data_IF_672948883141
#
_entry.id   IF_672948883141
#
_cell.length_a   1.000
_cell.length_b   1.000
_cell.length_c   1.000
_cell.angle_alpha   90.00
_cell.angle_beta   90.00
_cell.angle_gamma   90.00
#
_symmetry.space_group_name_H-M   'P 1'
#
loop_
_entity.id
_entity.type
_entity.pdbx_description
1 polymer ?
#
# COMPACT_ATOMS: atom_id res chain seq x y z
N UNK A 1 -7.85 -22.19 15.32
CA UNK A 1 -7.52 -20.94 14.49
C UNK A 1 -7.92 -21.96 13.30
N UNK A 2 -8.85 -21.14 12.95
CA UNK A 2 -9.37 -21.68 11.53
C UNK A 2 -8.88 -21.87 10.27
N UNK A 3 -7.13 -21.60 10.47
CA UNK A 3 -6.36 -21.57 9.46
C UNK A 3 -5.11 -22.96 10.27
N UNK A 4 -4.62 -23.40 8.92
CA UNK A 4 -3.63 -24.42 8.66
C UNK A 4 -2.52 -23.90 9.18
N UNK A 5 -1.77 -24.61 10.51
CA UNK A 5 -0.51 -24.14 11.14
C UNK A 5 0.51 -23.27 10.31
N UNK A 6 0.90 -22.27 10.96
CA UNK A 6 1.90 -21.50 9.79
C UNK A 6 1.20 -20.55 9.17
N UNK A 7 -0.22 -20.43 8.35
CA UNK A 7 -1.07 -19.72 7.70
C UNK A 7 -1.07 -18.78 8.27
N UNK A 8 -1.03 -18.07 8.02
CA UNK A 8 -1.32 -16.08 8.59
C UNK A 8 -2.80 -15.39 7.86
N UNK A 9 -3.34 -14.76 8.44
CA UNK A 9 -4.65 -13.71 8.11
C UNK A 9 -4.33 -12.38 7.89
N UNK A 10 -4.05 -12.22 6.46
CA UNK A 10 -3.65 -10.76 6.35
C UNK A 10 -5.15 -10.03 5.84
N UNK A 11 -4.96 -8.82 5.53
CA UNK A 11 -6.31 -7.65 5.16
C UNK A 11 -6.62 -8.52 4.07
N UNK A 12 -8.24 -7.73 3.83
CA UNK A 12 -8.95 -8.35 2.89
C UNK A 12 -9.38 -7.74 2.19
N UNK A 13 -10.37 -7.60 1.11
CA UNK A 13 -11.20 -6.86 0.72
C UNK A 13 -12.71 -8.18 0.21
N UNK A 14 -13.81 -7.76 0.80
CA UNK A 14 -14.95 -8.72 0.26
C UNK A 14 -15.72 -8.09 -0.22
N UNK A 15 -15.83 -8.34 -1.85
CA UNK A 15 -17.24 -7.92 -2.34
C UNK A 15 -17.74 -9.19 -3.05
N UNK A 16 -19.33 -8.39 -3.51
CA UNK A 16 -20.22 -9.14 -4.15
C UNK A 16 -20.01 -9.25 -5.75
N UNK A 17 -19.49 -10.15 -6.20
CA UNK A 17 -19.41 -10.44 -7.92
C UNK A 17 -20.70 -10.89 -8.72
N UNK A 18 -21.01 -9.72 -9.09
CA UNK A 18 -22.37 -9.84 -10.06
C UNK A 18 -22.60 -11.28 -11.23
N UNK A 19 -21.44 -11.78 -11.34
CA UNK A 19 -21.56 -12.53 -12.70
C UNK A 19 -21.42 -13.78 -11.86
N UNK A 20 -21.01 -13.77 -10.45
CA UNK A 20 -20.88 -15.76 -10.23
C UNK A 20 -21.79 -15.48 -9.03
N UNK A 21 -22.77 -14.34 -8.78
CA UNK A 21 -24.01 -14.41 -7.55
C UNK A 21 -23.16 -14.78 -6.48
N UNK A 22 -22.06 -14.11 -6.21
CA UNK A 22 -21.21 -14.55 -4.79
C UNK A 22 -20.40 -13.63 -4.59
N UNK A 23 -20.13 -13.29 -3.04
CA UNK A 23 -19.04 -12.69 -1.86
C UNK A 23 -17.66 -13.62 -2.49
N UNK A 24 -17.24 -12.72 -3.21
CA UNK A 24 -15.83 -12.81 -3.62
C UNK A 24 -15.06 -11.97 -2.47
N UNK A 25 -13.87 -13.24 -1.73
CA UNK A 25 -12.99 -12.34 -0.78
C UNK A 25 -11.55 -12.31 -1.65
N UNK A 26 -10.92 -11.23 -1.43
CA UNK A 26 -9.38 -11.23 -2.28
C UNK A 26 -8.67 -10.66 -0.65
N UNK A 27 -7.73 -11.83 -0.34
CA UNK A 27 -6.93 -11.89 0.63
C UNK A 27 -5.52 -11.54 0.51
N UNK A 28 -5.00 -10.58 1.34
CA UNK A 28 -3.81 -10.44 1.08
C UNK A 28 -2.51 -11.47 2.06
N UNK A 29 -1.17 -11.28 1.60
CA UNK A 29 -0.58 -12.08 2.43
C UNK A 29 0.87 -11.40 2.03
N UNK A 30 1.35 -10.73 3.14
CA UNK A 30 2.16 -9.46 3.32
C UNK A 30 3.55 -10.52 3.63
N UNK A 31 4.75 -9.61 3.48
CA UNK A 31 6.11 -10.35 4.45
C UNK A 31 6.07 -10.01 5.85
N UNK A 32 6.10 -10.79 6.85
CA UNK A 32 6.17 -9.93 8.17
C UNK A 32 7.35 -9.17 8.46
N UNK A 33 6.35 -8.34 8.68
CA UNK A 33 7.20 -6.98 9.13
C UNK A 33 7.16 -6.82 10.96
N UNK A 34 5.68 -6.79 11.91
CA UNK A 34 6.27 -6.48 12.79
C UNK A 34 6.29 -7.65 13.83
N UNK A 35 6.72 -7.96 14.82
CA UNK A 35 7.32 -8.80 15.79
C UNK A 35 8.37 -9.58 14.84
N UNK A 36 9.35 -9.40 14.38
CA UNK A 36 10.45 -10.19 13.86
C UNK A 36 11.67 -9.17 13.56
N UNK A 37 11.44 -8.55 12.71
CA UNK A 37 12.50 -7.29 12.93
C UNK A 37 12.09 -6.27 13.27
N UNK A 38 13.09 -5.62 13.83
CA UNK A 38 13.94 -4.25 14.39
C UNK A 38 14.49 -3.48 13.57
N UNK A 39 15.99 -3.50 13.26
CA UNK A 39 16.63 -3.06 12.28
C UNK A 39 17.56 -4.14 11.53
N UNK A 40 16.88 -4.00 10.02
CA UNK A 40 17.37 -4.63 9.24
C UNK A 40 19.14 -4.64 8.79
N UNK A 41 19.30 -3.55 9.49
CA UNK A 41 20.63 -3.24 9.44
C UNK A 41 21.99 -4.20 10.21
N UNK A 42 21.09 -4.71 11.80
CA UNK A 42 21.99 -5.08 12.78
C UNK A 42 21.18 -6.77 12.82
N UNK A 43 20.28 -6.94 11.94
CA UNK A 43 19.96 -8.58 11.92
C UNK A 43 19.61 -9.33 10.57
N UNK A 44 20.58 -9.15 9.93
CA UNK A 44 20.83 -10.10 8.75
C UNK A 44 19.91 -11.12 8.10
N UNK A 45 20.19 -12.41 9.45
CA UNK A 45 19.03 -13.46 9.97
C UNK A 45 18.00 -13.03 9.63
N UNK A 46 17.13 -12.02 10.25
CA UNK A 46 15.94 -11.96 10.03
C UNK A 46 15.67 -11.38 8.45
N UNK A 47 16.51 -10.83 8.28
CA UNK A 47 16.48 -10.12 6.84
C UNK A 47 16.07 -11.37 5.68
N UNK A 48 17.15 -12.46 6.09
CA UNK A 48 16.86 -13.72 5.17
C UNK A 48 15.29 -14.29 5.80
N UNK A 49 15.14 -14.14 6.88
CA UNK A 49 14.11 -15.42 7.09
C UNK A 49 12.82 -14.24 6.39
N UNK A 50 13.06 -13.32 6.35
CA UNK A 50 11.12 -12.56 5.54
C UNK A 50 11.58 -12.76 4.54
N UNK A 51 13.05 -12.71 3.39
CA UNK A 51 12.70 -12.87 2.42
C UNK A 51 12.48 -14.43 1.81
N UNK A 52 12.72 -15.43 2.72
CA UNK A 52 12.50 -16.66 2.27
C UNK A 52 11.45 -16.95 3.47
N UNK A 53 10.25 -16.16 3.59
CA UNK A 53 9.19 -16.71 4.21
C UNK A 53 8.74 -17.52 3.67
N UNK A 54 8.19 -18.43 4.93
CA UNK A 54 7.84 -20.01 4.62
C UNK A 54 6.16 -19.81 4.16
N UNK A 55 5.69 -18.60 4.37
CA UNK A 55 4.25 -18.12 3.27
C UNK A 55 4.35 -17.81 2.20
N UNK A 56 3.15 -17.95 1.70
CA UNK A 56 2.78 -17.16 0.38
C UNK A 56 2.81 -15.32 0.36
N UNK A 57 3.38 -14.79 -0.42
CA UNK A 57 4.06 -13.62 -0.82
C UNK A 57 2.96 -12.92 -1.81
N UNK A 58 1.68 -12.82 -1.51
CA UNK A 58 0.81 -12.43 -2.82
C UNK A 58 -0.76 -12.33 -2.33
N UNK A 59 -1.34 -12.66 -2.81
CA UNK A 59 -3.01 -13.54 -2.36
C UNK A 59 -3.30 -14.68 -2.79
N UNK A 60 -4.53 -14.73 -2.37
CA UNK A 60 -5.81 -15.90 -2.24
C UNK A 60 -6.52 -15.43 -2.26
N UNK A 61 -7.52 -15.74 -3.33
CA UNK A 61 -9.20 -15.57 -3.95
C UNK A 61 -10.13 -16.89 -3.50
N UNK A 62 -11.17 -16.29 -2.32
CA UNK A 62 -11.90 -17.90 -2.01
C UNK A 62 -13.50 -16.79 -2.13
N UNK A 63 -14.23 -18.09 -2.81
CA UNK A 63 -15.67 -17.66 -2.69
C UNK A 63 -16.15 -18.12 -1.23
N UNK A 64 -17.35 -16.86 -0.79
CA UNK A 64 -17.11 -17.02 0.17
C UNK A 64 -18.98 -17.56 0.50
N UNK A 65 -19.15 -18.81 1.01
CA UNK A 65 -20.69 -19.54 1.13
C UNK A 65 -21.03 -19.34 2.41
N UNK A 66 -20.75 -18.80 3.39
CA UNK A 66 -20.95 -18.07 4.85
C UNK A 66 -19.82 -17.47 5.33
N UNK A 67 -20.18 -16.95 6.88
CA UNK A 67 -19.53 -16.31 7.41
C UNK A 67 -18.17 -17.29 8.43
N UNK A 68 -18.43 -18.42 8.32
CA UNK A 68 -17.33 -19.08 8.87
C UNK A 68 -16.03 -19.55 7.71
N UNK A 69 -15.02 -19.71 8.16
CA UNK A 69 -14.01 -20.25 7.04
C UNK A 69 -14.00 -21.43 6.65
N UNK A 70 -14.49 -22.54 7.35
CA UNK A 70 -15.44 -23.77 6.47
C UNK A 70 -15.88 -23.81 5.59
N UNK A 71 -16.60 -22.41 5.32
CA UNK A 71 -17.39 -22.29 4.44
C UNK A 71 -17.19 -21.63 3.22
N UNK A 72 -15.83 -21.21 3.36
CA UNK A 72 -15.37 -20.66 1.88
C UNK A 72 -14.21 -21.60 1.05
N UNK A 73 -14.72 -21.61 -0.07
CA UNK A 73 -13.85 -21.95 -1.56
C UNK A 73 -12.26 -21.68 -1.48
N UNK A 74 -11.31 -21.80 -1.73
CA UNK A 74 -10.31 -21.25 -2.32
C UNK A 74 -10.70 -21.69 -3.43
N UNK A 75 -10.29 -20.35 -4.62
CA UNK A 75 -10.42 -20.33 -5.70
C UNK A 75 -9.08 -20.33 -6.28
N UNK A 76 -8.18 -19.18 -6.34
CA UNK A 76 -7.08 -18.87 -6.43
C UNK A 76 -5.77 -18.68 -5.61
N UNK A 77 -4.56 -18.92 -6.13
CA UNK A 77 -3.71 -18.10 -5.08
C UNK A 77 -2.62 -18.04 -6.07
N UNK A 78 -1.63 -17.07 -5.98
CA UNK A 78 -1.23 -15.89 -6.87
C UNK A 78 0.21 -15.56 -5.99
N UNK A 79 1.24 -15.63 -6.42
CA UNK A 79 2.43 -14.37 -5.63
C UNK A 79 2.44 -13.06 -6.71
N UNK A 80 2.79 -12.28 -6.10
CA UNK A 80 3.29 -10.79 -6.69
C UNK A 80 4.66 -10.74 -7.17
N UNK A 81 5.39 -12.11 -7.11
CA UNK A 81 6.35 -11.95 -7.76
C UNK A 81 6.17 -12.50 -9.35
N UNK A 82 5.85 -11.35 -9.89
CA UNK A 82 5.21 -11.55 -11.34
C UNK A 82 6.13 -11.71 -12.52
N UNK A 83 7.61 -11.83 -11.92
CA UNK A 83 8.80 -12.38 -12.69
C UNK A 83 9.08 -14.22 -12.89
N UNK A 84 8.72 -14.48 -11.77
CA UNK A 84 8.47 -16.00 -11.32
C UNK A 84 6.98 -16.39 -10.84
N UNK A 85 6.50 -16.70 -11.67
CA UNK A 85 4.73 -16.82 -10.82
C UNK A 85 4.94 -18.04 -10.62
N UNK A 86 5.67 -19.04 -10.65
CA UNK A 86 6.03 -19.86 -10.64
C UNK A 86 6.39 -20.83 -9.37
N UNK A 87 6.79 -19.41 -8.46
CA UNK A 87 8.12 -19.52 -7.90
C UNK A 87 7.03 -20.65 -6.43
N UNK A 88 7.84 -21.62 -6.05
CA UNK A 88 7.19 -22.15 -4.49
C UNK A 88 7.43 -21.31 -3.05
N UNK A 89 6.59 -21.60 -1.99
CA UNK A 89 6.79 -20.81 -0.95
C UNK A 89 7.91 -20.93 -0.77
N UNK A 90 8.82 -19.79 0.03
CA UNK A 90 10.70 -19.46 0.21
C UNK A 90 11.07 -19.29 -1.15
N UNK A 91 10.73 -19.21 -2.00
CA UNK A 91 11.78 -19.18 -3.08
C UNK A 91 11.16 -17.36 -3.92
N UNK A 92 9.85 -17.54 -3.26
CA UNK A 92 9.15 -16.45 -4.34
C UNK A 92 9.61 -14.93 -3.36
N UNK A 93 9.72 -14.00 -4.65
CA UNK A 93 10.77 -12.26 -4.22
C UNK A 93 9.82 -11.61 -4.01
N UNK A 94 10.37 -10.38 -3.39
CA UNK A 94 9.30 -9.13 -3.22
C UNK A 94 8.41 -8.86 -2.25
N UNK A 95 7.38 -8.29 -1.68
CA UNK A 95 6.94 -7.67 -0.45
C UNK A 95 5.52 -8.86 -0.05
N UNK A 96 5.14 -9.21 -1.15
CA UNK A 96 3.47 -9.81 -1.57
C UNK A 96 2.53 -8.90 -1.66
N UNK A 97 1.04 -8.86 -1.25
CA UNK A 97 0.37 -7.78 -1.29
C UNK A 97 0.55 -6.95 0.50
N UNK A 98 0.72 -5.65 -0.13
CA UNK A 98 0.68 -4.57 1.21
C UNK A 98 -0.79 -4.46 1.76
N UNK A 99 -1.43 -4.50 2.90
CA UNK A 99 -2.41 -4.18 3.44
C UNK A 99 -3.53 -4.34 2.82
N UNK A 100 -4.46 -3.60 2.17
CA UNK A 100 -6.13 -4.00 1.25
C UNK A 100 -5.97 -3.98 0.31
N UNK A 101 -6.29 -5.37 -0.77
CA UNK A 101 -6.28 -5.42 -2.04
C UNK A 101 -7.66 -4.02 -1.96
N UNK A 102 -7.31 -3.73 -3.22
CA UNK A 102 -8.28 -2.45 -4.18
C UNK A 102 -8.98 -3.15 -4.86
N UNK A 103 -10.07 -4.30 -5.03
CA UNK A 103 -10.78 -5.15 -4.91
C UNK A 103 -12.17 -4.59 -4.82
N UNK A 104 -13.25 -4.11 -6.11
CA UNK A 104 -14.95 -4.14 -6.00
C UNK A 104 -15.78 -4.78 -6.70
N UNK A 105 -15.10 -6.21 -6.92
CA UNK A 105 -16.09 -7.00 -7.68
C UNK A 105 -15.95 -7.21 -8.53
N UNK A 106 -15.24 -6.52 -9.60
CA UNK A 106 -15.85 -6.40 -10.81
C UNK A 106 -14.42 -6.84 -11.31
N UNK A 107 -13.97 -6.45 -12.69
CA UNK A 107 -13.03 -6.71 -13.45
C UNK A 107 -11.68 -6.96 -12.98
N UNK A 108 -11.35 -5.39 -12.20
CA UNK A 108 -10.15 -5.35 -12.06
C UNK A 108 -9.71 -5.41 -10.20
N UNK A 109 -8.42 -5.62 -10.23
CA UNK A 109 -7.82 -5.12 -8.64
C UNK A 109 -6.34 -4.48 -9.13
N UNK A 110 -6.37 -3.67 -8.08
CA UNK A 110 -5.40 -3.25 -7.78
C UNK A 110 -4.44 -3.58 -6.32
N UNK A 111 -3.42 -4.02 -6.13
CA UNK A 111 -2.67 -4.14 -5.15
C UNK A 111 -1.44 -3.28 -4.97
N UNK A 112 -1.14 -2.91 -3.69
CA UNK A 112 0.34 -2.49 -3.17
C UNK A 112 1.68 -3.71 -3.15
N UNK A 113 2.51 -3.37 -4.13
CA UNK A 113 3.70 -4.64 -4.00
C UNK A 113 4.54 -4.75 -4.72
N UNK A 114 5.95 -4.72 -4.00
CA UNK A 114 7.02 -5.01 -4.50
C UNK A 114 7.40 -6.03 -5.28
N UNK A 115 7.42 -6.88 -6.87
CA UNK A 115 8.04 -7.64 -7.06
C UNK A 115 8.85 -8.27 -7.17
N UNK A 116 10.24 -7.39 -6.66
CA UNK A 116 11.35 -8.13 -6.26
C UNK A 116 11.87 -7.58 -5.24
N UNK A 117 13.59 -8.66 -4.71
CA UNK A 117 14.06 -7.98 -3.91
C UNK A 117 14.70 -6.86 -3.62
N UNK A 118 15.18 -6.09 -5.46
CA UNK A 118 15.92 -5.14 -6.32
C UNK A 118 14.86 -3.67 -5.83
N UNK A 119 13.79 -4.15 -5.20
CA UNK A 119 12.81 -2.64 -4.81
C UNK A 119 12.98 -2.60 -3.06
N UNK A 120 13.90 -1.94 -2.85
CA UNK A 120 14.95 -1.99 -1.87
C UNK A 120 15.33 -0.39 -1.15
N UNK A 121 15.19 0.30 -1.92
CA UNK A 121 15.24 1.86 -1.31
C UNK A 121 14.63 2.43 -0.77
N UNK A 122 14.32 1.85 0.38
CA UNK A 122 13.53 2.50 1.57
C UNK A 122 14.59 2.54 2.63
N UNK A 123 14.59 3.37 3.65
CA UNK A 123 15.45 3.59 4.84
C UNK A 123 14.94 2.88 6.37
N UNK A 124 13.36 2.62 6.29
CA UNK A 124 12.76 2.45 7.41
C UNK A 124 12.82 0.87 8.45
N UNK A 125 13.95 1.26 9.14
CA UNK A 125 14.58 0.14 9.95
C UNK A 125 14.17 -1.67 9.81
N UNK A 126 12.52 -1.48 9.88
CA UNK A 126 11.67 -3.22 9.71
C UNK A 126 11.02 -2.94 8.44
N UNK A 127 11.26 -2.24 7.15
CA UNK A 127 10.96 -2.37 6.47
C UNK A 127 11.47 -2.95 5.03
N UNK A 128 11.31 -3.77 4.59
CA UNK A 128 12.83 -4.09 2.99
C UNK A 128 12.04 -3.59 1.60
N UNK A 129 10.73 -3.00 1.66
CA UNK A 129 10.66 -2.93 0.34
C UNK A 129 9.89 -1.26 0.01
N UNK A 130 10.51 -1.23 -1.24
CA UNK A 130 9.96 0.20 -1.72
C UNK A 130 8.76 0.07 -2.69
N UNK A 131 7.69 -0.20 -2.14
CA UNK A 131 6.96 -1.48 -3.18
C UNK A 131 5.84 -0.10 -4.13
N UNK A 132 5.64 -0.59 -5.23
CA UNK A 132 4.67 0.33 -6.27
C UNK A 132 3.17 -0.65 -5.86
N UNK A 133 2.65 -0.12 -7.39
CA UNK A 133 1.24 -1.03 -7.46
C UNK A 133 1.36 -1.97 -8.70
N UNK A 134 0.69 -2.91 -8.61
CA UNK A 134 0.13 -4.21 -9.41
C UNK A 134 -1.05 -3.58 -9.96
N UNK A 135 -1.28 -4.35 -10.93
CA UNK A 135 -2.93 -4.19 -11.23
C UNK A 135 -3.31 -5.98 -11.87
N UNK A 136 -4.02 -6.39 -12.04
CA UNK A 136 -4.65 -7.41 -12.29
C UNK A 136 -5.81 -8.12 -12.74
N UNK A 137 -6.06 -8.52 -13.75
CA UNK A 137 -7.32 -9.33 -14.14
C UNK A 137 -8.00 -9.99 -13.07
N UNK A 138 -9.20 -9.76 -12.96
CA UNK A 138 -10.14 -10.96 -12.20
C UNK A 138 -11.61 -11.13 -12.85
N UNK A 139 -11.54 -11.60 -14.11
CA UNK A 139 -12.62 -11.59 -14.93
C UNK A 139 -13.12 -12.76 -14.40
N UNK A 140 -12.18 -13.50 -14.17
CA UNK A 140 -12.20 -15.19 -13.48
C UNK A 140 -11.62 -15.46 -12.52
N UNK A 141 -12.21 -15.00 -10.90
CA UNK A 141 -11.64 -15.13 -9.79
C UNK A 141 -10.67 -16.53 -9.47
N UNK A 142 -11.24 -17.20 -10.33
CA UNK A 142 -10.52 -18.43 -10.42
C UNK A 142 -9.12 -18.71 -11.35
N UNK A 143 -8.70 -17.97 -11.74
CA UNK A 143 -7.45 -17.62 -12.62
C UNK A 143 -7.27 -16.23 -12.88
N UNK A 144 -6.83 -15.46 -11.66
CA UNK A 144 -6.19 -14.13 -11.73
C UNK A 144 -5.51 -13.64 -12.86
N UNK A 145 -4.90 -12.37 -13.55
CA UNK A 145 -3.76 -12.50 -14.61
C UNK A 145 -3.30 -11.33 -14.29
N UNK A 146 -2.11 -11.34 -13.92
CA UNK A 146 -1.08 -10.23 -13.80
C UNK A 146 -1.41 -9.06 -14.73
N UNK A 147 -1.80 -7.88 -15.04
CA UNK A 147 -1.24 -6.94 -16.35
C UNK A 147 -0.79 -5.90 -15.92
N UNK A 148 -0.03 -5.21 -15.02
CA UNK A 148 1.34 -4.79 -15.25
C UNK A 148 1.38 -4.03 -13.43
N UNK A 149 2.74 -3.72 -13.88
CA UNK A 149 3.61 -3.35 -12.41
C UNK A 149 3.49 -1.74 -13.16
N UNK A 150 3.36 -0.49 -11.56
CA UNK A 150 3.54 0.16 -11.93
C UNK A 150 4.43 0.72 -10.33
N UNK A 151 5.40 1.71 -11.06
CA UNK A 151 6.86 2.13 -9.70
C UNK A 151 7.47 3.74 -10.51
N UNK A 152 7.61 4.27 -9.34
CA UNK A 152 8.33 5.94 -9.57
C UNK A 152 9.36 5.43 -9.54
N UNK A 153 10.38 6.67 -9.80
CA UNK A 153 11.52 6.29 -9.23
C UNK A 153 11.91 6.70 -8.52
N UNK A 154 13.39 6.01 -7.70
CA UNK A 154 13.90 5.90 -6.56
C UNK A 154 13.54 4.57 -5.54
N UNK A 155 13.13 3.67 -6.32
CA UNK A 155 12.64 2.46 -5.61
C UNK A 155 13.62 1.51 -5.43
N UNK A 156 14.46 1.23 -7.03
CA UNK A 156 15.10 0.26 -7.24
C UNK A 156 16.57 0.53 -6.83
N UNK A 157 16.68 -0.44 -6.40
CA UNK A 157 18.28 -0.80 -5.94
C UNK A 157 19.20 -1.22 -7.23
N UNK A 158 20.54 -0.37 -7.18
CA UNK A 158 21.54 -1.01 -8.61
C UNK A 158 20.84 -0.68 -9.70
N UNK A 159 19.55 -0.06 -9.95
CA UNK A 159 19.58 1.13 -10.85
C UNK A 159 20.11 2.63 -10.59
N UNK A 160 21.02 2.92 -11.48
CA UNK A 160 21.65 3.74 -11.18
C UNK A 160 20.88 5.13 -11.58
N UNK A 161 19.67 5.39 -11.85
CA UNK A 161 18.78 6.47 -12.04
C UNK A 161 17.94 6.63 -10.94
N UNK A 162 17.36 5.73 -10.27
CA UNK A 162 16.22 5.08 -9.13
C UNK A 162 17.66 5.24 -8.21
N UNK A 163 18.81 4.80 -8.03
CA UNK A 163 19.35 5.67 -7.04
C UNK A 163 19.97 6.81 -6.82
N UNK A 164 20.30 7.27 -8.09
CA UNK A 164 20.16 8.79 -8.07
C UNK A 164 19.11 9.63 -7.36
N UNK A 165 17.87 9.39 -8.02
CA UNK A 165 16.74 9.90 -7.37
C UNK A 165 16.49 9.34 -6.06
N UNK A 166 16.45 8.41 -5.26
CA UNK A 166 16.59 8.10 -4.22
C UNK A 166 17.87 9.13 -3.23
N UNK A 167 18.88 9.28 -3.59
CA UNK A 167 20.01 9.70 -3.40
C UNK A 167 19.45 11.57 -3.26
N UNK A 168 18.93 12.30 -3.91
CA UNK A 168 18.49 13.58 -4.23
C UNK A 168 17.26 14.05 -3.76
N UNK A 169 16.45 12.56 -2.58
CA UNK A 169 15.67 12.91 -2.03
C UNK A 169 15.54 13.82 -0.43
N UNK A 170 15.28 15.05 0.03
CA UNK A 170 15.98 15.34 1.33
C UNK A 170 15.88 14.28 2.36
N UNK A 171 14.87 13.09 2.79
CA UNK A 171 14.85 11.99 3.97
C UNK A 171 15.65 10.79 3.54
N UNK A 172 16.49 11.07 2.11
CA UNK A 172 17.64 9.86 2.07
C UNK A 172 18.75 10.08 3.03
N UNK A 173 18.90 9.22 3.89
CA UNK A 173 20.21 9.09 5.25
C UNK A 173 19.55 9.09 6.05
N UNK A 174 18.05 9.68 6.61
CA UNK A 174 17.91 9.79 7.55
C UNK A 174 17.35 8.33 8.94
N UNK A 175 17.28 7.55 8.02
CA UNK A 175 17.13 5.63 8.06
C UNK A 175 15.78 5.66 8.77
N UNK A 176 14.83 6.52 8.72
CA UNK A 176 13.49 6.64 9.65
C UNK A 176 12.33 6.99 8.40
N UNK A 177 13.03 7.25 7.47
CA UNK A 177 11.51 7.67 6.52
C UNK A 177 11.20 5.93 5.63
N UNK A 178 9.75 6.01 5.71
CA UNK A 178 9.65 4.95 4.62
C UNK A 178 9.75 5.38 3.15
N UNK A 179 9.61 4.63 2.07
CA UNK A 179 9.52 4.78 0.84
C UNK A 179 8.69 3.74 0.01
N UNK A 180 7.98 4.35 -1.10
CA UNK A 180 6.99 3.15 -1.66
C UNK A 180 5.49 2.99 -0.88
N UNK A 181 4.74 2.17 -1.73
CA UNK A 181 3.51 1.80 -1.14
C UNK A 181 3.56 1.23 0.08
N UNK A 182 2.36 1.79 0.83
CA UNK A 182 1.53 0.53 2.06
C UNK A 182 0.31 0.33 1.47
N UNK A 183 -0.49 0.75 1.05
CA UNK A 183 -1.76 1.06 0.98
C UNK A 183 -2.15 0.71 -0.88
N UNK A 184 -2.87 0.55 -1.18
CA UNK A 184 -3.41 0.18 -2.81
C UNK A 184 -3.74 1.34 -3.15
N UNK A 185 -3.85 1.34 -5.04
CA UNK A 185 -4.21 2.74 -5.77
C UNK A 185 -5.91 3.22 -4.77
N UNK A 186 -6.23 4.29 -4.65
CA UNK A 186 -7.36 4.97 -4.23
C UNK A 186 -7.96 5.57 -4.97
N UNK A 187 -8.84 5.07 -5.12
CA UNK A 187 -9.77 5.29 -6.54
C UNK A 187 -11.28 5.58 -6.08
N UNK A 188 -12.38 7.14 -6.78
CA UNK A 188 -13.48 7.12 -5.77
C UNK A 188 -14.18 6.24 -6.87
N UNK A 189 -13.96 5.84 -7.81
CA UNK A 189 -15.13 4.80 -8.64
C UNK A 189 -14.07 3.77 -9.64
N UNK A 190 -14.47 2.30 -9.89
CA UNK A 190 -13.92 1.17 -10.26
C UNK A 190 -13.56 1.53 -11.81
N UNK A 191 -12.35 0.89 -12.60
CA UNK A 191 -12.52 1.22 -13.70
C UNK A 191 -13.21 0.22 -14.47
N UNK A 192 -14.09 -0.77 -14.23
CA UNK A 192 -15.46 -0.98 -15.04
C UNK A 192 -16.27 -0.10 -14.99
N UNK A 193 -16.48 0.97 -14.13
CA UNK A 193 -17.24 2.04 -13.96
C UNK A 193 -17.38 2.73 -14.85
N UNK A 194 -16.40 3.14 -15.54
CA UNK A 194 -15.71 4.30 -16.02
C UNK A 194 -15.31 5.19 -15.15
N UNK A 195 -13.99 4.62 -14.32
CA UNK A 195 -13.00 5.25 -13.23
C UNK A 195 -12.24 5.36 -14.23
N UNK A 196 -11.08 6.65 -14.16
CA UNK A 196 -10.27 7.33 -14.90
C UNK A 196 -8.97 7.37 -13.93
N UNK A 197 -9.67 7.63 -12.81
CA UNK A 197 -8.32 7.94 -12.23
C UNK A 197 -8.05 7.62 -10.58
N UNK A 198 -6.92 7.32 -10.22
CA UNK A 198 -6.17 6.60 -9.05
C UNK A 198 -5.58 7.45 -8.53
N UNK A 199 -5.57 7.37 -7.28
CA UNK A 199 -4.74 8.71 -6.29
C UNK A 199 -3.09 6.93 -5.52
N UNK A 200 -1.86 7.57 -5.38
CA UNK A 200 -1.02 7.02 -4.82
C UNK A 200 -0.37 7.79 -4.25
N UNK A 201 -0.21 7.20 -2.82
CA UNK A 201 0.36 7.48 -1.59
C UNK A 201 1.94 6.65 -1.60
N UNK A 202 2.67 7.14 -1.94
CA UNK A 202 4.23 6.41 -1.87
C UNK A 202 5.19 6.58 -0.84
N UNK A 203 4.53 6.98 0.26
CA UNK A 203 5.42 7.29 1.65
C UNK A 203 6.36 8.58 1.42
N UNK A 204 7.47 8.15 1.75
CA UNK A 204 8.63 9.78 1.29
C UNK A 204 8.92 10.02 -0.09
N UNK A 205 8.24 9.38 -1.25
CA UNK A 205 8.17 9.89 -2.57
C UNK A 205 7.12 10.55 -2.58
N UNK A 206 6.13 10.48 -2.09
CA UNK A 206 5.06 12.01 -2.05
C UNK A 206 3.59 11.07 -2.59
N UNK A 207 2.93 11.90 -3.36
CA UNK A 207 1.81 11.67 -3.85
C UNK A 207 1.58 11.95 -5.28
N UNK A 208 0.93 10.95 -6.01
CA UNK A 208 0.74 10.68 -7.47
C UNK A 208 -0.71 10.65 -8.06
N UNK A 209 -0.95 11.42 -8.85
CA UNK A 209 -2.14 11.07 -9.76
C UNK A 209 -2.06 10.14 -11.13
N UNK A 210 -2.33 9.40 -10.85
CA UNK A 210 -2.32 8.14 -11.87
C UNK A 210 -3.61 8.18 -12.85
N UNK A 211 -3.30 7.81 -14.14
CA UNK A 211 -4.47 7.74 -15.14
C UNK A 211 -4.44 6.15 -14.94
N UNK A 212 -5.29 5.21 -14.72
CA UNK A 212 -5.95 3.77 -14.27
C UNK A 212 -6.88 3.13 -15.38
N UNK A 213 -7.27 4.10 -16.32
CA UNK A 213 -8.60 3.57 -17.10
C UNK A 213 -8.11 2.60 -18.13
N UNK A 214 -6.44 2.45 -18.32
CA UNK A 214 -6.05 0.89 -18.74
C UNK A 214 -5.11 0.44 -18.16
N UNK A 215 -5.82 -0.33 -17.08
CA UNK A 215 -5.11 -1.05 -16.12
C UNK A 215 -3.64 -1.65 -16.60
N UNK A 216 -3.51 -2.72 -17.75
CA UNK A 216 -2.43 -3.02 -18.95
C UNK A 216 -1.27 -1.96 -18.67
N UNK A 217 -1.85 -0.54 -19.21
CA UNK A 217 -0.81 0.56 -19.15
C UNK A 217 -1.12 1.65 -18.02
N UNK A 218 -0.98 1.75 -16.82
CA UNK A 218 -0.62 2.14 -15.64
C UNK A 218 0.21 3.40 -15.90
N UNK A 219 -0.72 5.15 -16.24
CA UNK A 219 0.58 6.55 -16.45
C UNK A 219 0.11 7.52 -15.37
N UNK A 220 1.50 7.71 -14.94
CA UNK A 220 1.76 8.56 -14.09
C UNK A 220 1.49 10.62 -14.72
N UNK A 221 0.51 10.94 -14.34
CA UNK A 221 -0.22 12.22 -15.16
C UNK A 221 0.68 12.95 -13.99
N UNK A 222 0.47 13.31 -12.60
CA UNK A 222 1.41 14.41 -12.24
C UNK A 222 1.98 13.84 -10.66
N UNK A 223 2.76 14.53 -10.23
CA UNK A 223 3.28 14.07 -8.91
C UNK A 223 2.99 15.90 -7.61
N UNK A 224 2.95 14.66 -6.24
CA UNK A 224 3.39 16.55 -5.71
C UNK A 224 3.96 15.72 -4.39
N UNK A 225 5.48 16.40 -4.32
CA UNK A 225 6.39 16.70 -3.43
C UNK A 225 5.59 17.57 -1.80
N UNK A 226 6.13 16.69 -0.38
CA UNK A 226 5.74 17.28 0.47
C UNK A 226 7.01 17.70 1.87
N UNK A 227 6.71 18.43 2.57
CA UNK A 227 8.01 19.00 3.13
C UNK A 227 7.91 17.66 4.44
N UNK A 228 9.84 17.39 4.32
CA UNK A 228 10.13 15.63 4.74
C UNK A 228 9.10 16.11 6.42
N UNK A 229 8.44 15.15 7.31
CA UNK A 229 7.62 14.45 8.41
C UNK A 229 8.91 13.36 8.22
N UNK A 230 9.87 13.69 9.14
CA UNK A 230 10.84 12.83 9.46
C UNK A 230 10.29 11.29 10.53
N UNK A 231 10.81 10.37 10.02
CA UNK A 231 9.86 8.95 11.00
C UNK A 231 8.68 8.64 10.12
N UNK A 232 8.42 7.23 10.07
CA UNK A 232 7.32 6.48 9.44
C UNK A 232 6.59 6.94 8.13
N UNK A 233 5.23 6.54 7.88
CA UNK A 233 5.13 6.49 6.65
C UNK A 233 4.41 7.74 6.28
N UNK A 234 5.17 9.01 5.53
CA UNK A 234 4.56 10.61 5.11
C UNK A 234 3.41 10.52 4.30
N UNK A 235 3.42 8.97 3.19
CA UNK A 235 2.25 9.40 3.03
C UNK A 235 1.32 8.17 2.90
N UNK A 236 0.62 7.39 3.26
CA UNK A 236 -0.06 6.34 3.82
C UNK A 236 -1.62 5.96 3.09
N UNK A 237 -2.17 7.47 3.51
CA UNK A 237 -3.84 6.96 2.85
C UNK A 237 -4.48 8.63 2.37
N UNK A 238 -5.46 7.66 1.28
CA UNK A 238 -6.11 9.14 0.59
C UNK A 238 -7.76 9.11 0.63
N UNK A 239 -8.24 9.97 1.03
CA UNK A 239 -9.47 9.89 1.40
C UNK A 239 -9.74 10.47 -0.16
N UNK A 240 -10.93 9.75 -1.12
CA UNK A 240 -11.10 10.15 -1.64
C UNK A 240 -12.62 10.09 -2.12
N UNK A 241 -13.75 10.06 -0.52
CA UNK A 241 -14.96 10.03 -0.83
C UNK A 241 -15.73 11.24 -1.07
N UNK A 242 -15.25 12.14 -1.44
CA UNK A 242 -15.39 13.77 -1.98
C UNK A 242 -15.22 13.95 -3.08
N UNK A 243 -13.98 13.37 -3.65
CA UNK A 243 -13.73 13.87 -4.90
C UNK A 243 -14.39 14.39 -5.87
N UNK A 244 -15.55 13.44 -6.32
CA UNK A 244 -16.40 13.19 -7.34
C UNK A 244 -17.28 14.51 -7.40
N UNK A 245 -17.19 14.90 -6.15
CA UNK A 245 -18.43 16.09 -6.06
C UNK A 245 -17.69 17.61 -5.63
N UNK A 246 -16.25 17.57 -5.26
CA UNK A 246 -15.56 18.46 -4.45
C UNK A 246 -14.15 18.94 -5.34
N UNK A 247 -13.75 18.00 -6.32
CA UNK A 247 -12.41 17.94 -7.14
C UNK A 247 -11.17 17.46 -6.30
N UNK A 248 -11.28 17.58 -4.68
CA UNK A 248 -10.78 17.34 -3.52
C UNK A 248 -10.05 15.67 -2.88
N UNK A 249 -9.03 15.92 -2.74
CA UNK A 249 -8.72 14.69 -2.08
C UNK A 249 -8.01 15.09 -0.53
N UNK A 250 -8.19 13.97 0.50
CA UNK A 250 -7.01 14.45 1.68
C UNK A 250 -6.21 13.40 1.59
N UNK A 251 -5.17 13.82 1.84
CA UNK A 251 -3.85 12.88 2.00
C UNK A 251 -2.98 12.97 3.08
N UNK A 252 -2.71 12.03 3.70
CA UNK A 252 -2.46 11.79 5.01
C UNK A 252 -1.18 11.02 5.25
N UNK A 253 -0.32 10.78 6.54
CA UNK A 253 0.65 10.21 6.86
C UNK A 253 0.34 9.17 7.75
N UNK A 254 1.09 7.98 8.23
CA UNK A 254 0.72 7.24 9.36
C UNK A 254 1.95 7.39 10.54
N UNK A 255 1.86 7.88 11.62
CA UNK A 255 2.81 7.96 12.75
C UNK A 255 3.49 6.47 13.22
N UNK A 256 4.02 5.93 13.13
CA UNK A 256 4.49 4.70 13.14
C UNK A 256 5.15 4.73 14.68
N UNK A 257 5.25 5.76 15.20
CA UNK A 257 6.08 5.64 16.51
C UNK A 257 5.02 6.52 17.24
N UNK A 258 4.54 5.92 18.50
CA UNK A 258 3.26 5.85 19.34
C UNK A 258 3.64 7.19 20.45
N UNK A 259 2.84 7.53 21.45
CA UNK A 259 3.34 8.41 22.52
C UNK A 259 3.85 9.71 21.94
N UNK A 260 3.65 10.31 20.93
CA UNK A 260 4.45 11.79 20.62
C UNK A 260 5.34 11.61 20.24
N UNK A 261 6.32 10.78 19.99
CA UNK A 261 7.81 10.13 19.47
C UNK A 261 7.99 10.57 18.39
N UNK A 262 6.83 11.01 17.21
CA UNK A 262 7.23 11.39 15.74
C UNK A 262 6.41 12.64 16.13
N UNK A 263 7.15 13.28 14.71
CA UNK A 263 6.35 14.85 14.07
C UNK A 263 4.95 14.10 13.66
N UNK A 264 3.68 15.40 14.25
CA UNK A 264 2.83 15.54 13.52
C UNK A 264 2.95 15.24 11.51
N UNK A 265 2.07 14.79 11.57
CA UNK A 265 2.16 14.60 10.50
C UNK A 265 0.41 16.17 9.47
N UNK A 266 0.86 16.45 8.83
CA UNK A 266 -0.48 17.43 8.23
C UNK A 266 -0.91 16.35 7.14
N UNK A 267 -2.33 16.89 7.27
CA UNK A 267 -3.40 16.08 6.65
C UNK A 267 -3.81 17.35 5.55
N UNK A 268 -2.85 17.45 4.39
CA UNK A 268 -3.02 17.99 2.86
C UNK A 268 -4.48 17.62 2.68
N UNK A 269 -4.84 19.10 1.69
CA UNK A 269 -6.08 19.12 0.71
C UNK A 269 -5.88 19.19 -0.02
N UNK A 270 -6.12 18.38 -1.39
CA UNK A 270 -5.24 18.63 -2.35
C UNK A 270 -6.44 18.69 -3.37
N UNK A 271 -6.86 19.85 -4.95
CA UNK A 271 -7.24 19.87 -5.36
C UNK A 271 -7.11 19.33 -6.65
N UNK A 272 -7.47 18.03 -7.32
CA UNK A 272 -7.45 17.46 -7.96
C UNK A 272 -7.92 17.23 -9.35
N UNK A 273 -8.71 18.68 -9.49
CA UNK A 273 -10.02 18.68 -10.43
C UNK A 273 -9.11 18.75 -11.98
N UNK A 274 -7.60 19.30 -12.04
CA UNK A 274 -6.84 19.19 -12.86
C UNK A 274 -5.93 17.96 -12.79
N UNK A 275 -5.99 16.75 -13.10
CA UNK A 275 -5.29 15.77 -12.83
C UNK A 275 -3.58 15.77 -13.12
N UNK A 276 -3.47 16.90 -13.91
CA UNK A 276 -2.02 16.94 -14.64
C UNK A 276 -1.22 18.03 -13.96
N UNK A 277 -1.89 18.92 -13.00
CA UNK A 277 -1.76 19.88 -12.24
C UNK A 277 -2.09 20.51 -11.02
N UNK A 278 -2.39 19.04 -10.20
CA UNK A 278 -2.96 18.64 -8.90
C UNK A 278 -2.68 20.32 -7.93
N UNK A 279 -3.33 20.70 -6.64
CA UNK A 279 -2.36 21.98 -5.78
C UNK A 279 -2.92 21.66 -4.45
N UNK A 280 -2.12 22.03 -3.53
CA UNK A 280 -2.27 22.04 -2.55
C UNK A 280 -2.95 23.06 -1.66
N UNK A 281 -4.38 23.19 -1.58
CA UNK A 281 -5.40 23.85 -0.82
C UNK A 281 -4.53 24.45 0.74
N UNK A 282 -4.08 23.41 1.62
CA UNK A 282 -4.20 23.36 2.47
C UNK A 282 -3.61 22.66 3.48
N UNK A 283 -3.89 22.70 4.78
CA UNK A 283 -3.55 21.34 5.89
C UNK A 283 -5.46 21.37 6.52
N UNK A 284 -5.46 20.55 6.70
CA UNK A 284 -6.71 20.13 8.23
C UNK A 284 -6.23 20.82 9.13
N UNK A 285 -7.01 21.26 10.25
CA UNK A 285 -6.37 22.18 11.61
C UNK A 285 -5.69 21.04 12.39
N UNK A 286 -4.96 21.06 12.96
CA UNK A 286 -4.82 20.08 14.30
C UNK A 286 -5.93 19.70 15.43
N UNK A 287 -6.11 18.78 15.36
CA UNK A 287 -7.13 18.59 16.67
C UNK A 287 -6.72 19.28 18.14
N UNK A 288 -7.55 20.07 18.52
CA UNK A 288 -7.64 20.99 19.77
C UNK A 288 -8.21 19.87 21.27
N UNK A 289 -7.62 19.70 22.38
CA UNK A 289 -8.68 18.86 23.02
C UNK A 289 -9.40 20.02 24.01
N UNK A 290 -10.87 19.80 23.76
CA UNK A 290 -11.82 20.35 24.91
C UNK A 290 -11.11 21.30 26.08
N UNK A 291 -11.51 21.89 26.33
CA UNK A 291 -10.53 22.96 27.61
C UNK A 291 -10.70 22.47 29.33
N UNK A 292 -11.72 20.99 29.60
CA UNK A 292 -11.61 20.72 30.37
C UNK A 292 -11.04 19.32 30.14
N UNK A 293 -10.13 19.06 29.08
CA UNK A 293 -9.18 17.59 29.20
C UNK A 293 -7.96 17.38 30.25
N UNK A 294 -7.93 16.67 30.70
CA UNK A 294 -6.45 16.41 31.23
C UNK A 294 -5.12 16.42 30.50
N UNK A 295 -5.48 16.95 29.77
CA UNK A 295 -4.36 16.92 28.59
C UNK A 295 -4.51 17.47 27.50
N UNK A 296 -2.85 18.07 27.19
CA UNK A 296 -2.86 19.68 25.93
C UNK A 296 -3.04 19.05 24.80
N UNK A 297 -2.70 17.82 24.35
CA UNK A 297 -2.34 17.56 22.66
C UNK A 297 -3.15 15.91 23.00
N UNK A 298 -3.73 15.68 21.70
CA UNK A 298 -4.18 14.32 21.82
C UNK A 298 -2.82 13.29 21.63
N UNK A 299 -1.33 13.45 21.19
CA UNK A 299 -0.40 12.93 21.18
C UNK A 299 -0.16 12.73 22.68
N UNK A 300 -0.46 12.63 23.88
CA UNK A 300 -1.11 12.31 25.22
C UNK A 300 -1.66 11.73 25.90
N UNK A 301 -2.45 11.25 24.67
CA UNK A 301 -3.54 9.73 25.21
C UNK A 301 -2.56 8.66 24.55
N UNK A 302 -1.36 8.23 24.36
CA UNK A 302 -0.60 7.02 23.75
C UNK A 302 -0.90 7.12 22.84
N UNK A 303 -0.48 5.78 21.97
CA UNK A 303 -0.57 5.25 20.63
C UNK A 303 -0.67 6.19 19.69
N UNK A 304 -0.85 5.91 18.18
CA UNK A 304 -0.31 6.41 16.79
C UNK A 304 -1.39 7.72 17.14
N UNK A 305 -0.58 8.99 16.81
CA UNK A 305 -1.28 10.67 16.72
C UNK A 305 -0.52 11.41 15.78
N UNK A 306 -0.93 11.70 14.79
CA UNK A 306 -0.67 12.83 14.07
C UNK A 306 -1.11 12.50 12.61
#
# INVERSE_FOLDING_TARGET
DPYPEGDMFGAASIQWNKDLEKYIMVQAFEIRRFGLLSDKRQEPDKVGMIRNANHLKGFKVYEMNGPLPDDWVLLAERTTDYEHPDAPIGQQQGSGVRDIPAYYGGQYMFVAAAPSAEYSLTEYPNDLYSAGYQAWNMSDPSDPKFLSQFNVPGQKLGDPEDEAVFKANPRAGNRTSWFGARMSIFMPKPVEEGGKYGYAAMGGLGFYVLDISDPPNIKMLSHLDFPPSVAGTEGDFINVTQVEETGVVYYSGYPLNEDGWEPYKDIYMIDVSHPEAPKILGTLPRPVPPEDALFTDFAQRRGSFG
#
